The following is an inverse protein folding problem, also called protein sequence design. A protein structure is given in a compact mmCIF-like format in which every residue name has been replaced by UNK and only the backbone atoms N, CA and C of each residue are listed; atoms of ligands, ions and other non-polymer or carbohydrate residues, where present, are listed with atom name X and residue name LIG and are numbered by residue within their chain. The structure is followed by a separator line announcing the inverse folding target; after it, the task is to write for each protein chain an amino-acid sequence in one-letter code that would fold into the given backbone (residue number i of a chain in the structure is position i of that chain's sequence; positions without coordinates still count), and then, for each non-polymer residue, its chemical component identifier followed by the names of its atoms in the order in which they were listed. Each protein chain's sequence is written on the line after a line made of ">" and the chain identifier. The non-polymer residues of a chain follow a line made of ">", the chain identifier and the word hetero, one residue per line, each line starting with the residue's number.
data_IF_527955212838
#
_entry.id   IF_527955212838
#
_cell.length_a   1.000
_cell.length_b   1.000
_cell.length_c   1.000
_cell.angle_alpha   90.00
_cell.angle_beta   90.00
_cell.angle_gamma   90.00
#
_symmetry.space_group_name_H-M   'P 1'
#
loop_
_entity.id
_entity.type
_entity.pdbx_description
1 polymer ?
#
# COMPACT_ATOMS: atom_id res chain seq x y z
N UNK A 1 -13.54 2.73 20.30
CA UNK A 1 -14.37 3.24 19.42
C UNK A 1 -16.16 3.13 19.63
N UNK A 2 -16.19 1.80 19.83
CA UNK A 2 -17.99 1.69 20.24
C UNK A 2 -18.82 3.29 20.88
N UNK A 3 -18.07 3.22 22.22
CA UNK A 3 -18.51 3.72 23.17
C UNK A 3 -18.75 5.59 23.08
N UNK A 4 -17.77 6.40 21.64
CA UNK A 4 -17.83 7.97 21.98
C UNK A 4 -18.82 7.67 20.53
N UNK A 5 -19.41 6.92 19.75
CA UNK A 5 -20.26 7.02 18.81
C UNK A 5 -21.70 6.55 19.33
N UNK A 6 -21.55 5.63 20.38
CA UNK A 6 -22.89 5.03 20.69
C UNK A 6 -22.65 4.53 22.55
N UNK A 7 -22.28 5.58 23.17
CA UNK A 7 -22.35 5.69 24.34
C UNK A 7 -23.74 6.09 25.05
N UNK A 8 -24.11 5.60 25.83
CA UNK A 8 -25.41 5.25 26.58
C UNK A 8 -25.42 5.93 28.12
N UNK A 9 -27.13 6.66 27.95
CA UNK A 9 -27.33 7.24 29.45
C UNK A 9 -28.34 7.26 29.23
N UNK A 10 -29.31 6.18 30.49
CA UNK A 10 -29.91 5.48 31.19
C UNK A 10 -31.19 4.85 29.93
N UNK A 11 -32.60 4.15 30.23
CA UNK A 11 -33.14 3.16 30.08
C UNK A 11 -33.54 2.98 28.52
N UNK A 12 -32.57 3.46 27.63
CA UNK A 12 -33.03 3.56 25.86
C UNK A 12 -33.19 2.37 24.96
N UNK A 13 -33.72 2.01 24.52
CA UNK A 13 -33.80 0.82 23.51
C UNK A 13 -32.35 0.35 22.59
N UNK A 14 -31.32 -0.52 23.38
CA UNK A 14 -31.00 -1.05 22.32
C UNK A 14 -30.73 -0.73 20.99
N UNK A 15 -29.85 -0.12 19.96
CA UNK A 15 -29.64 -0.83 19.26
C UNK A 15 -29.15 -2.27 18.98
N UNK A 16 -29.73 -3.40 18.21
CA UNK A 16 -29.34 -4.34 18.02
C UNK A 16 -28.13 -4.48 16.85
N UNK A 17 -27.01 -4.18 17.05
CA UNK A 17 -25.79 -4.38 16.22
C UNK A 17 -25.77 -5.58 15.24
N UNK A 18 -25.73 -5.52 14.07
CA UNK A 18 -25.56 -6.64 13.35
C UNK A 18 -24.48 -6.96 13.00
N UNK A 19 -23.73 -7.75 12.78
CA UNK A 19 -22.29 -7.73 12.81
C UNK A 19 -21.57 -6.86 11.53
N UNK A 20 -20.36 -6.41 11.89
CA UNK A 20 -19.58 -5.56 10.59
C UNK A 20 -19.93 -6.11 9.42
N UNK A 21 -19.53 -7.47 9.42
CA UNK A 21 -19.55 -8.47 8.04
C UNK A 21 -20.97 -8.58 7.01
N UNK A 22 -22.32 -8.28 8.35
CA UNK A 22 -23.08 -8.36 7.66
C UNK A 22 -23.91 -6.86 7.33
N UNK A 23 -23.48 -6.09 7.87
CA UNK A 23 -23.22 -4.58 7.61
C UNK A 23 -22.94 -3.83 5.79
N UNK A 24 -21.72 -4.92 5.86
CA UNK A 24 -20.84 -4.60 4.46
C UNK A 24 -21.05 -4.95 3.73
N UNK A 25 -22.06 -6.05 3.40
CA UNK A 25 -22.76 -7.10 2.15
C UNK A 25 -23.03 -5.81 1.46
N UNK A 26 -23.30 -5.95 0.33
CA UNK A 26 -24.07 -5.20 -0.79
C UNK A 26 -25.20 -5.13 -0.69
N UNK A 27 -26.06 -4.00 -0.86
CA UNK A 27 -27.33 -3.97 -1.12
C UNK A 27 -28.44 -5.13 -1.92
N UNK A 28 -27.17 -5.66 -2.74
CA UNK A 28 -27.82 -6.28 -3.67
C UNK A 28 -28.35 -7.69 -2.91
N UNK A 29 -27.29 -7.90 -2.43
CA UNK A 29 -27.38 -9.50 -1.12
C UNK A 29 -28.60 -9.31 -0.02
N UNK A 30 -28.63 -7.94 0.33
CA UNK A 30 -29.63 -7.73 1.83
C UNK A 30 -29.15 -7.12 2.86
N UNK A 31 -27.71 -6.49 2.20
CA UNK A 31 -26.56 -5.67 3.26
C UNK A 31 -26.83 -4.42 3.13
N UNK A 32 -26.05 -3.60 3.85
CA UNK A 32 -26.30 -1.98 4.16
C UNK A 32 -25.66 -1.33 2.74
N UNK A 33 -24.07 -2.28 2.21
CA UNK A 33 -23.13 -2.00 1.09
C UNK A 33 -22.22 -0.77 1.80
N UNK A 34 -21.87 -1.03 3.19
CA UNK A 34 -21.18 0.02 3.64
C UNK A 34 -19.46 -0.59 3.56
N UNK A 35 -18.45 0.42 3.33
CA UNK A 35 -17.01 -0.54 2.87
C UNK A 35 -16.87 -0.54 4.11
N UNK A 36 -15.81 -2.01 3.60
CA UNK A 36 -15.38 -2.45 5.04
C UNK A 36 -13.78 -1.03 5.38
N UNK A 37 -14.56 -0.52 6.53
CA UNK A 37 -13.49 1.00 6.92
C UNK A 37 -12.37 0.50 6.85
N UNK A 38 -11.98 -0.71 7.64
CA UNK A 38 -10.34 -1.08 7.72
C UNK A 38 -9.74 -1.08 6.20
N UNK A 39 -10.56 -1.97 5.52
CA UNK A 39 -9.73 -2.01 3.98
C UNK A 39 -10.03 -0.42 3.63
N UNK A 40 -10.97 0.28 3.57
CA UNK A 40 -10.86 1.37 2.88
C UNK A 40 -9.69 2.66 3.78
N UNK A 41 -9.44 2.62 5.35
CA UNK A 41 -8.23 2.81 5.72
C UNK A 41 -6.61 2.62 5.31
N UNK A 42 -6.97 1.36 5.16
CA UNK A 42 -5.84 0.91 5.02
C UNK A 42 -5.49 1.52 3.19
N UNK A 43 -6.29 1.14 2.46
CA UNK A 43 -6.02 2.21 0.85
C UNK A 43 -6.07 3.28 0.95
N UNK A 44 -6.43 4.35 2.14
CA UNK A 44 -6.11 5.43 1.89
C UNK A 44 -4.67 5.61 2.40
N UNK A 45 -4.43 4.88 3.46
CA UNK A 45 -2.58 5.15 4.22
C UNK A 45 -1.91 4.56 3.04
N UNK A 46 -2.15 3.27 2.06
CA UNK A 46 -1.21 3.41 1.40
C UNK A 46 -1.65 4.59 0.21
N UNK A 47 -2.15 5.74 -0.27
CA UNK A 47 -2.11 6.54 -0.96
C UNK A 47 -1.36 7.84 -0.04
N UNK A 48 -1.33 7.69 0.90
CA UNK A 48 -0.62 8.73 1.59
C UNK A 48 1.17 8.19 1.81
N UNK A 49 1.16 6.83 1.95
CA UNK A 49 2.77 6.45 1.54
C UNK A 49 2.99 6.51 -0.18
N UNK A 50 2.26 6.08 -0.90
CA UNK A 50 2.56 6.54 -2.14
C UNK A 50 2.95 8.17 -2.62
N UNK A 51 2.33 8.95 -2.02
CA UNK A 51 2.53 11.00 -1.88
C UNK A 51 4.40 10.88 -1.43
N UNK A 52 3.88 10.00 -0.25
CA UNK A 52 5.38 10.61 0.17
C UNK A 52 6.97 9.72 -0.52
N UNK A 53 6.53 8.49 -1.17
CA UNK A 53 6.96 8.20 -2.64
C UNK A 53 7.61 9.40 -3.39
N UNK A 54 6.40 10.12 -4.09
CA UNK A 54 6.72 10.56 -5.33
C UNK A 54 6.93 11.84 -5.25
N UNK A 55 6.61 12.62 -4.35
CA UNK A 55 6.62 14.11 -3.55
C UNK A 55 7.86 14.38 -2.51
N UNK A 56 8.59 14.20 -2.98
CA UNK A 56 10.14 14.32 -2.32
C UNK A 56 10.45 16.09 -1.56
N UNK A 57 9.76 16.89 -2.61
CA UNK A 57 10.17 18.58 -1.84
C UNK A 57 9.11 18.79 -1.29
N UNK A 58 7.92 18.48 -0.83
CA UNK A 58 7.10 18.43 0.24
C UNK A 58 7.68 18.55 1.85
N UNK A 59 6.93 19.74 2.50
CA UNK A 59 7.15 19.48 4.12
C UNK A 59 7.00 18.14 4.33
N UNK A 60 5.51 17.70 4.13
CA UNK A 60 5.44 16.40 4.75
C UNK A 60 6.42 15.18 4.49
N UNK A 61 7.10 15.21 3.02
CA UNK A 61 8.47 14.32 3.04
C UNK A 61 9.30 14.59 4.01
N UNK A 62 9.88 15.59 3.71
CA UNK A 62 10.92 16.00 4.40
C UNK A 62 10.99 15.88 6.23
N UNK A 63 9.64 16.02 6.44
CA UNK A 63 9.02 16.21 7.82
C UNK A 63 9.58 14.22 7.96
N UNK A 64 8.91 13.69 7.02
CA UNK A 64 8.54 11.90 7.71
C UNK A 64 10.22 11.72 7.00
N UNK A 65 10.68 11.65 6.40
CA UNK A 65 11.99 11.56 6.26
C UNK A 65 13.26 11.99 7.54
N UNK A 66 13.00 12.68 8.19
CA UNK A 66 14.03 13.47 8.71
C UNK A 66 13.90 12.56 10.27
N UNK A 67 12.51 12.10 9.94
CA UNK A 67 12.15 11.39 11.12
C UNK A 67 11.70 9.77 11.66
N UNK A 68 11.66 9.79 10.68
CA UNK A 68 11.24 7.60 10.25
C UNK A 68 12.75 7.51 9.17
N UNK A 69 13.05 7.65 8.18
CA UNK A 69 13.51 7.29 7.57
C UNK A 69 15.06 8.44 6.41
N UNK A 70 15.41 8.68 7.42
CA UNK A 70 16.60 9.26 7.17
C UNK A 70 17.83 8.96 5.94
N UNK A 71 17.73 8.00 5.99
CA UNK A 71 18.39 6.92 4.86
C UNK A 71 17.67 7.47 3.14
N UNK A 72 16.31 8.23 3.33
CA UNK A 72 15.78 8.33 1.94
C UNK A 72 15.30 7.22 1.68
N UNK A 73 15.18 6.19 2.19
CA UNK A 73 14.62 4.90 1.65
C UNK A 73 13.21 4.93 2.72
N UNK A 74 12.00 5.79 2.06
CA UNK A 74 10.62 4.92 2.70
C UNK A 74 10.03 3.19 2.67
N UNK A 75 10.65 2.42 1.91
CA UNK A 75 10.57 0.88 1.62
C UNK A 75 11.45 0.38 2.59
N UNK A 76 12.50 0.59 2.61
CA UNK A 76 13.20 0.19 3.63
C UNK A 76 12.85 0.72 5.05
N UNK A 77 12.38 1.40 5.03
CA UNK A 77 12.58 2.37 6.48
C UNK A 77 11.42 0.70 7.55
N UNK A 78 12.56 0.94 8.98
CA UNK A 78 12.11 0.25 9.83
C UNK A 78 10.93 0.95 10.65
N UNK A 79 9.83 0.40 11.60
CA UNK A 79 8.82 0.84 12.33
C UNK A 79 9.80 1.86 13.30
N UNK A 80 10.45 1.51 14.00
CA UNK A 80 10.88 1.89 15.38
C UNK A 80 10.51 1.67 16.77
N UNK A 81 11.10 2.42 17.97
CA UNK A 81 10.05 1.91 19.15
C UNK A 81 9.30 3.34 19.46
N UNK A 82 8.99 3.94 19.15
CA UNK A 82 8.49 5.39 19.02
C UNK A 82 7.86 6.09 18.16
N UNK A 83 7.21 5.28 17.50
CA UNK A 83 6.23 5.41 16.14
C UNK A 83 5.15 6.24 16.27
N UNK A 84 4.54 6.99 15.80
CA UNK A 84 3.30 7.52 15.83
C UNK A 84 2.28 6.87 15.10
N UNK A 85 1.15 7.34 15.61
CA UNK A 85 -0.25 6.00 15.16
C UNK A 85 -0.16 5.98 13.51
N UNK A 86 0.38 7.69 12.95
CA UNK A 86 -0.05 7.93 11.63
C UNK A 86 1.59 7.09 11.05
N UNK A 87 2.59 7.10 11.35
CA UNK A 87 3.45 6.58 10.68
C UNK A 87 3.48 5.23 10.69
N UNK A 88 2.64 4.26 12.00
CA UNK A 88 2.65 2.87 12.37
C UNK A 88 1.65 2.83 11.09
N UNK A 89 0.58 3.21 10.69
CA UNK A 89 -0.25 3.12 9.28
C UNK A 89 0.21 3.04 8.32
N UNK A 90 1.02 4.42 7.97
CA UNK A 90 1.80 4.67 6.88
C UNK A 90 2.96 3.54 6.42
N UNK A 91 3.55 2.75 7.58
CA UNK A 91 4.65 1.85 7.25
C UNK A 91 3.45 0.64 7.31
N UNK A 92 2.62 -0.07 8.26
CA UNK A 92 1.69 -0.99 7.34
C UNK A 92 1.12 -1.20 5.94
N UNK A 93 1.09 -0.49 5.54
CA UNK A 93 0.25 -0.02 4.37
C UNK A 93 1.28 0.26 2.93
N UNK A 94 3.07 0.69 3.61
CA UNK A 94 3.96 0.50 2.49
C UNK A 94 3.86 -0.74 1.90
N UNK A 95 3.75 -1.98 2.68
CA UNK A 95 3.58 -3.25 2.11
C UNK A 95 3.11 -3.40 1.31
N UNK A 96 1.75 -2.68 1.12
CA UNK A 96 0.64 -3.14 0.33
C UNK A 96 1.28 -2.78 -1.37
N UNK A 97 2.19 -1.39 -1.06
CA UNK A 97 2.88 -0.50 -2.23
C UNK A 97 4.12 -1.42 -2.94
N UNK A 98 4.82 -2.48 -1.89
CA UNK A 98 5.43 -3.40 -2.68
C UNK A 98 4.98 -4.47 -3.07
N UNK A 99 3.14 -4.98 -2.53
CA UNK A 99 2.95 -6.03 -3.27
C UNK A 99 1.84 -5.38 -4.38
N UNK A 100 1.68 -4.52 -4.64
CA UNK A 100 0.73 -3.91 -5.94
C UNK A 100 1.32 -3.20 -6.79
N UNK A 101 2.45 -2.88 -6.37
CA UNK A 101 3.15 -1.40 -6.95
C UNK A 101 4.08 -2.26 -7.96
N UNK A 102 4.03 -1.79 -9.27
CA UNK A 102 4.58 -1.85 -10.33
C UNK A 102 5.64 -0.47 -11.20
N UNK A 103 6.52 -0.54 -11.52
CA UNK A 103 7.54 0.19 -12.31
C UNK A 103 6.50 0.77 -13.41
N UNK A 104 6.54 1.98 -13.56
CA UNK A 104 6.11 2.47 -15.01
C UNK A 104 7.04 2.90 -15.62
N UNK A 105 7.38 2.02 -17.24
CA UNK A 105 8.84 2.51 -17.90
C UNK A 105 8.66 3.63 -18.42
N UNK A 106 9.78 4.94 -17.52
CA UNK A 106 9.98 6.23 -18.46
C UNK A 106 10.93 6.17 -19.30
N UNK A 107 11.70 7.33 -18.58
CA UNK A 107 13.43 7.09 -19.57
C UNK A 107 14.11 5.76 -19.23
N UNK A 108 13.44 4.92 -18.31
CA UNK A 108 14.82 3.48 -17.73
C UNK A 108 15.54 4.34 -17.05
N UNK A 109 16.07 5.26 -16.41
CA UNK A 109 17.31 5.80 -15.55
C UNK A 109 17.26 5.56 -13.99
N UNK A 110 15.89 4.96 -13.87
CA UNK A 110 15.98 4.82 -12.56
C UNK A 110 14.86 3.45 -11.94
N UNK A 111 15.24 2.72 -13.20
CA UNK A 111 14.82 1.37 -13.37
C UNK A 111 15.85 0.16 -13.20
N UNK A 112 16.03 -0.72 -12.17
CA UNK A 112 17.06 -1.72 -11.66
C UNK A 112 16.01 -3.22 -12.98
N UNK A 113 16.15 -3.38 -14.10
CA UNK A 113 15.61 -4.19 -15.01
C UNK A 113 15.71 -5.83 -14.80
N UNK A 114 16.51 -5.75 -13.78
CA UNK A 114 16.45 -7.35 -13.05
C UNK A 114 15.64 -7.41 -11.61
N UNK A 115 15.57 -6.68 -11.21
CA UNK A 115 15.46 -6.55 -9.83
C UNK A 115 13.50 -6.00 -9.56
N UNK A 116 13.52 -4.90 -10.33
CA UNK A 116 12.32 -3.89 -10.59
C UNK A 116 11.17 -4.95 -11.09
N UNK A 117 9.80 -4.81 -10.27
CA UNK A 117 8.57 -5.03 -10.65
C UNK A 117 8.20 -4.21 -11.70
N UNK A 118 8.73 -4.00 -13.30
CA UNK A 118 8.47 -3.35 -14.34
C UNK A 118 7.42 -4.04 -15.21
N UNK A 119 7.69 -5.35 -15.61
CA UNK A 119 6.83 -5.84 -16.84
C UNK A 119 5.38 -6.72 -15.91
N UNK A 120 4.65 -6.51 -17.08
CA UNK A 120 3.43 -7.14 -16.47
C UNK A 120 3.29 -8.78 -15.94
N UNK A 121 2.71 -9.48 -15.05
CA UNK A 121 2.98 -10.47 -14.46
C UNK A 121 4.37 -11.12 -14.32
N UNK A 122 5.60 -10.84 -14.42
CA UNK A 122 6.89 -11.12 -13.77
C UNK A 122 7.01 -10.34 -11.94
N UNK A 123 7.46 -10.42 -11.35
CA UNK A 123 7.81 -9.81 -10.29
C UNK A 123 9.35 -9.57 -10.13
N UNK A 124 10.33 -10.07 -10.50
CA UNK A 124 11.51 -10.55 -10.30
C UNK A 124 12.36 -10.87 -11.63
N UNK A 125 12.62 -10.27 -12.91
CA UNK A 125 13.44 -11.29 -14.10
C UNK A 125 14.45 -12.10 -13.55
N UNK A 126 14.99 -11.38 -12.59
CA UNK A 126 16.50 -12.20 -11.46
C UNK A 126 15.80 -13.75 -10.99
N UNK A 127 15.00 -13.65 -10.55
CA UNK A 127 14.10 -14.94 -10.16
C UNK A 127 13.69 -15.92 -11.57
N UNK A 128 13.13 -15.68 -12.52
CA UNK A 128 12.67 -15.99 -13.29
C UNK A 128 13.84 -16.83 -14.50
N UNK A 129 14.83 -15.57 -14.47
CA UNK A 129 16.05 -16.27 -15.86
C UNK A 129 16.92 -17.38 -15.06
N UNK A 130 17.03 -17.31 -13.71
CA UNK A 130 18.26 -18.23 -13.17
C UNK A 130 19.60 -17.52 -13.25
N UNK A 131 20.43 -17.78 -12.31
CA UNK A 131 21.94 -17.10 -12.04
C UNK A 131 22.52 -17.00 -13.47
N UNK A 132 21.89 -17.63 -14.42
CA UNK A 132 23.29 -17.58 -15.74
C UNK A 132 22.23 -17.99 -16.90
N UNK A 133 21.49 -17.16 -17.23
CA UNK A 133 21.13 -16.84 -19.38
C UNK A 133 21.62 -15.54 -19.47
N UNK A 134 22.23 -15.18 -20.53
CA UNK A 134 22.58 -14.19 -21.27
C UNK A 134 21.54 -13.19 -21.38
N UNK A 135 21.88 -12.00 -21.47
CA UNK A 135 21.54 -10.70 -21.55
C UNK A 135 20.69 -10.80 -23.25
N UNK A 136 21.20 -11.54 -24.19
CA UNK A 136 20.77 -12.11 -25.48
C UNK A 136 19.38 -12.22 -25.89
N UNK A 137 18.88 -12.98 -24.52
CA UNK A 137 17.55 -13.39 -24.67
C UNK A 137 16.40 -12.13 -24.64
N UNK A 138 16.90 -10.76 -23.60
CA UNK A 138 15.75 -9.70 -23.36
C UNK A 138 15.44 -8.85 -24.32
N UNK A 139 16.08 -8.78 -25.29
CA UNK A 139 15.62 -8.41 -27.48
C UNK A 139 14.37 -9.02 -27.46
N UNK A 140 14.23 -10.67 -27.29
CA UNK A 140 13.45 -11.26 -27.64
C UNK A 140 11.86 -11.41 -27.11
N UNK A 141 12.07 -10.24 -25.73
CA UNK A 141 10.61 -10.23 -25.18
C UNK A 141 9.79 -9.21 -25.57
N UNK A 142 10.46 -8.40 -25.92
CA UNK A 142 10.06 -6.75 -26.27
C UNK A 142 9.28 -7.39 -27.67
N UNK A 143 9.09 -8.03 -28.41
CA UNK A 143 8.08 -8.28 -29.76
C UNK A 143 6.72 -9.30 -29.58
N UNK A 144 7.02 -9.39 -28.38
CA UNK A 144 5.64 -9.92 -27.98
C UNK A 144 4.46 -9.39 -27.32
N UNK A 145 5.01 -8.12 -26.65
CA UNK A 145 4.24 -7.52 -26.10
C UNK A 145 3.70 -6.15 -26.41
N UNK A 146 4.14 -5.95 -27.63
CA UNK A 146 3.50 -4.86 -28.31
C UNK A 146 2.56 -4.93 -29.45
#
# INVERSE_FOLDING_TARGET
>A
MARYWWGQKNEERKVHWLSKKKMCKSKFVGGMGFKELETFNMAMLAKQAWRLLQNKESLFHKLYAARYFSNGDLLAASLGGNASYAWRGIWEAKNLLVKGGRWNVGNGSSIHILNDAWIPRIRNLRHELGSEQSVEQLCQLEDHVS
#
